data_IF_625379137210
#
_entry.id   IF_625379137210
#
_cell.length_a   1.000
_cell.length_b   1.000
_cell.length_c   1.000
_cell.angle_alpha   90.00
_cell.angle_beta   90.00
_cell.angle_gamma   90.00
#
_symmetry.space_group_name_H-M   'P 1'
#
loop_
_entity.id
_entity.type
_entity.pdbx_description
1 polymer ?
#
# COMPACT_ATOMS: atom_id res chain seq x y z
N UNK A 1 -5.90 -9.27 -41.33
CA UNK A 1 -7.17 -8.38 -40.30
C UNK A 1 -7.47 -9.71 -38.87
N UNK A 2 -7.48 -10.87 -38.98
CA UNK A 2 -8.30 -11.64 -38.28
C UNK A 2 -6.77 -11.91 -36.99
N UNK A 3 -5.63 -12.01 -37.92
CA UNK A 3 -4.42 -12.47 -36.86
C UNK A 3 -3.58 -10.75 -36.19
N UNK A 4 -4.03 -10.12 -36.32
CA UNK A 4 -3.68 -8.65 -35.83
C UNK A 4 -4.98 -8.90 -35.33
N UNK A 5 -6.39 -8.95 -34.61
CA UNK A 5 -7.26 -8.25 -34.04
C UNK A 5 -6.47 -9.13 -32.54
N UNK A 6 -5.82 -10.86 -32.74
CA UNK A 6 -5.77 -11.68 -32.01
C UNK A 6 -4.36 -11.26 -31.20
N UNK A 7 -3.26 -10.40 -32.00
CA UNK A 7 -2.20 -10.38 -31.20
C UNK A 7 -2.33 -8.89 -30.70
N UNK A 8 -3.79 -8.16 -30.70
CA UNK A 8 -3.86 -6.93 -30.15
C UNK A 8 -4.44 -7.24 -28.75
N UNK A 9 -5.39 -8.50 -28.71
CA UNK A 9 -6.22 -9.16 -27.79
C UNK A 9 -5.94 -9.48 -26.94
N UNK A 10 -4.31 -10.28 -27.17
CA UNK A 10 -3.25 -10.81 -26.53
C UNK A 10 -2.82 -10.17 -26.08
N UNK A 11 -2.12 -8.54 -26.23
CA UNK A 11 -1.79 -7.76 -25.53
C UNK A 11 -2.27 -6.89 -24.57
N UNK A 12 -3.59 -6.71 -24.51
CA UNK A 12 -4.31 -6.09 -23.58
C UNK A 12 -4.75 -7.10 -22.45
N UNK A 13 -4.87 -8.52 -22.93
CA UNK A 13 -5.12 -9.22 -21.87
C UNK A 13 -3.45 -9.14 -20.64
N UNK A 14 -2.69 -9.33 -21.29
CA UNK A 14 -1.16 -9.30 -20.72
C UNK A 14 -0.89 -7.68 -19.47
N UNK A 15 -0.88 -6.49 -20.57
CA UNK A 15 -1.27 -5.35 -19.71
C UNK A 15 -2.33 -5.51 -18.57
N UNK A 16 -3.47 -5.78 -18.46
CA UNK A 16 -4.41 -5.86 -17.41
C UNK A 16 -4.20 -7.24 -16.43
N UNK A 17 -3.25 -8.00 -16.51
CA UNK A 17 -2.38 -8.74 -15.73
C UNK A 17 -1.77 -7.72 -14.91
N UNK A 18 -1.00 -7.17 -15.35
CA UNK A 18 -0.08 -6.03 -15.01
C UNK A 18 -0.01 -5.33 -13.88
N UNK A 19 -1.24 -4.54 -14.40
CA UNK A 19 -1.66 -3.58 -13.72
C UNK A 19 -2.65 -3.93 -12.74
N UNK A 20 -2.57 -4.90 -11.91
CA UNK A 20 -3.37 -5.07 -10.62
C UNK A 20 -3.29 -4.41 -9.44
N UNK A 21 -3.74 -3.78 -8.80
CA UNK A 21 -3.79 -3.16 -7.58
C UNK A 21 -3.70 -3.97 -6.02
N UNK A 22 -3.03 -4.03 -5.34
CA UNK A 22 -3.09 -5.15 -4.04
C UNK A 22 -4.03 -4.60 -3.31
N UNK A 23 -4.70 -5.95 -2.46
CA UNK A 23 -5.74 -5.77 -1.99
C UNK A 23 -6.28 -4.17 -0.80
N UNK A 24 -5.18 -3.99 -0.27
CA UNK A 24 -5.02 -3.28 0.68
C UNK A 24 -4.63 -2.03 0.15
N UNK A 25 -4.67 -1.49 -1.49
CA UNK A 25 -4.78 -0.11 -1.86
C UNK A 25 -6.52 -0.09 -2.66
N UNK A 26 -7.17 -1.27 -2.50
CA UNK A 26 -8.68 -1.02 -2.72
C UNK A 26 -9.50 -0.27 -2.25
N UNK A 27 -10.06 0.74 -2.48
CA UNK A 27 -10.89 1.55 -1.73
C UNK A 27 -12.11 1.31 -0.93
N UNK A 28 -12.61 -0.18 -2.02
CA UNK A 28 -14.05 -0.49 -2.02
C UNK A 28 -14.11 -1.64 -1.05
N UNK A 29 -12.66 -1.97 -0.30
CA UNK A 29 -12.86 -2.97 0.86
C UNK A 29 -12.75 -2.11 2.64
N UNK A 30 -12.72 -3.02 3.52
CA UNK A 30 -13.26 -2.49 4.73
C UNK A 30 -11.42 -1.90 5.37
N UNK A 31 -11.04 -1.45 5.92
CA UNK A 31 -10.19 -0.50 6.62
C UNK A 31 -9.57 -2.27 7.49
N UNK A 32 -10.05 -2.97 7.72
CA UNK A 32 -9.71 -4.59 8.34
C UNK A 32 -9.29 -5.51 7.20
N UNK A 33 -9.96 -5.81 6.45
CA UNK A 33 -9.57 -6.06 5.03
C UNK A 33 -8.59 -5.79 4.53
N UNK A 34 -8.55 -4.25 4.31
CA UNK A 34 -6.87 -3.97 3.65
C UNK A 34 -5.31 -3.93 4.46
N UNK A 35 -6.42 -4.23 6.08
CA UNK A 35 -5.01 -4.14 7.08
C UNK A 35 -4.36 -5.38 7.05
N UNK A 36 -5.23 -6.09 6.84
CA UNK A 36 -5.13 -7.86 7.04
C UNK A 36 -4.10 -8.43 5.89
N UNK A 37 -4.91 -7.58 4.74
CA UNK A 37 -4.07 -8.25 3.70
C UNK A 37 -2.36 -7.74 3.49
N UNK A 38 -2.57 -5.64 4.07
CA UNK A 38 -0.76 -5.64 4.18
C UNK A 38 -0.09 -6.36 5.32
N UNK A 39 -0.88 -6.75 6.63
CA UNK A 39 0.16 -6.99 7.44
C UNK A 39 0.37 -8.80 6.99
N UNK A 40 -0.07 -9.10 5.89
CA UNK A 40 0.54 -10.75 5.76
C UNK A 40 1.56 -10.54 4.51
N UNK A 41 1.84 -9.11 3.97
CA UNK A 41 2.53 -8.99 2.81
C UNK A 41 4.02 -8.75 3.55
N UNK A 42 3.71 -7.83 4.76
CA UNK A 42 5.31 -7.66 5.95
C UNK A 42 5.86 -8.94 6.33
N UNK A 43 7.41 -9.01 6.39
CA UNK A 43 7.71 -9.71 6.53
C UNK A 43 8.07 -9.68 8.30
N UNK A 44 8.58 -9.95 9.32
CA UNK A 44 9.11 -9.78 10.78
C UNK A 44 9.54 -8.64 10.90
N UNK A 45 10.59 -8.74 10.42
CA UNK A 45 11.61 -6.98 10.26
C UNK A 45 10.55 -6.35 10.10
N UNK A 46 10.20 -6.15 9.20
CA UNK A 46 9.00 -4.55 8.48
C UNK A 46 7.55 -4.59 9.38
N UNK A 47 7.44 -5.14 9.87
CA UNK A 47 6.36 -5.48 10.90
C UNK A 47 7.21 -4.86 12.39
N UNK A 48 8.21 -5.67 12.95
CA UNK A 48 8.92 -4.79 14.11
C UNK A 48 8.99 -3.65 13.66
N UNK A 49 9.65 -3.14 12.87
CA UNK A 49 10.02 -1.63 12.63
C UNK A 49 8.63 -0.76 12.30
N UNK A 50 7.03 -0.83 12.13
CA UNK A 50 6.41 -0.34 12.53
C UNK A 50 5.46 -0.17 13.80
N UNK A 51 6.61 -0.81 14.69
CA UNK A 51 5.98 -0.73 16.39
C UNK A 51 6.24 1.00 16.89
N UNK A 52 7.45 1.38 16.23
CA UNK A 52 7.99 2.52 16.63
C UNK A 52 6.74 3.93 16.39
N UNK A 53 6.56 5.09 17.37
CA UNK A 53 6.13 6.40 16.90
C UNK A 53 6.55 6.56 15.33
N UNK A 54 8.00 7.10 15.03
CA UNK A 54 8.87 7.37 13.69
C UNK A 54 8.93 5.64 13.40
N UNK A 55 7.97 5.37 12.26
CA UNK A 55 7.90 4.54 11.59
C UNK A 55 8.79 4.41 9.99
N UNK A 56 9.97 3.96 9.90
CA UNK A 56 10.44 3.60 8.59
C UNK A 56 9.88 3.45 7.54
N UNK A 57 10.16 3.86 5.78
CA UNK A 57 9.27 3.62 5.12
C UNK A 57 9.57 2.32 4.71
N UNK A 58 8.65 1.63 3.92
CA UNK A 58 8.86 0.13 3.36
C UNK A 58 8.17 0.19 1.73
N UNK A 59 9.66 0.83 0.91
CA UNK A 59 9.28 1.55 -0.40
C UNK A 59 8.55 0.02 -1.08
N UNK A 60 8.88 -0.58 -1.19
CA UNK A 60 8.49 -2.19 -1.71
C UNK A 60 7.03 -2.12 -1.72
N UNK A 61 6.54 -1.65 -0.74
CA UNK A 61 4.86 -1.85 -0.01
C UNK A 61 4.01 -0.26 -0.50
N UNK A 62 5.07 0.93 -0.94
CA UNK A 62 4.82 2.12 -1.13
C UNK A 62 4.68 2.73 0.19
N UNK A 63 4.40 2.05 1.28
CA UNK A 63 4.45 3.05 2.79
C UNK A 63 6.16 3.50 3.19
N UNK A 64 5.16 5.09 3.13
CA UNK A 64 6.27 5.90 3.49
C UNK A 64 6.49 6.26 4.69
N UNK A 65 7.74 6.97 5.56
CA UNK A 65 7.98 7.00 6.44
C UNK A 65 6.62 7.67 7.47
N UNK A 66 6.48 7.27 8.60
CA UNK A 66 5.00 7.99 9.05
C UNK A 66 5.50 8.45 10.38
N UNK A 67 4.85 9.36 11.29
CA UNK A 67 4.80 9.13 12.54
C UNK A 67 3.40 9.17 13.03
N UNK A 68 3.27 8.18 13.99
CA UNK A 68 1.55 8.22 14.17
C UNK A 68 1.48 9.10 15.87
N UNK A 69 2.28 9.66 16.30
CA UNK A 69 2.08 10.10 17.87
C UNK A 69 2.05 11.57 17.24
N UNK A 70 0.60 12.19 17.37
CA UNK A 70 0.05 13.41 17.57
C UNK A 70 -0.55 13.77 18.41
N UNK A 71 0.29 15.12 19.24
CA UNK A 71 -1.35 16.12 19.94
C UNK A 71 -1.77 17.08 19.58
N UNK A 72 -2.90 17.05 20.26
CA UNK A 72 -3.77 18.21 20.36
C UNK A 72 -4.43 18.86 21.15
N UNK A 73 -4.07 18.62 22.57
CA UNK A 73 -5.30 18.83 23.63
C UNK A 73 -5.52 20.01 23.57
N UNK A 74 -5.05 21.30 23.43
CA UNK A 74 -5.70 22.49 23.43
C UNK A 74 -5.51 23.21 21.98
N UNK A 75 -5.06 22.46 20.88
CA UNK A 75 -4.56 23.22 19.72
C UNK A 75 -3.76 22.12 19.41
N UNK A 76 -3.28 22.16 18.27
CA UNK A 76 -1.88 21.31 17.51
C UNK A 76 -0.53 21.35 18.14
N UNK A 77 -0.28 20.21 18.72
CA UNK A 77 0.76 20.49 18.66
C UNK A 77 2.20 20.10 18.05
N UNK A 78 3.25 21.27 18.23
CA UNK A 78 3.92 21.09 16.55
C UNK A 78 5.23 20.46 17.29
N UNK A 79 4.88 19.01 17.14
CA UNK A 79 6.37 18.34 17.54
C UNK A 79 6.85 18.05 16.32
N UNK A 80 7.68 19.12 15.85
CA UNK A 80 9.10 19.22 14.99
C UNK A 80 9.28 18.26 14.31
N UNK A 81 9.25 17.45 13.35
CA UNK A 81 9.78 16.58 12.47
C UNK A 81 10.64 17.85 12.10
#
# INVERSE_FOLDING_TARGET
MKRILVTVLYFLITLNLLAQTMPFQNPNLSSEERAKDLISRLTLAEKASLLCDVSDAIPRLGIKTFNWWSEALHGLANNND
#
